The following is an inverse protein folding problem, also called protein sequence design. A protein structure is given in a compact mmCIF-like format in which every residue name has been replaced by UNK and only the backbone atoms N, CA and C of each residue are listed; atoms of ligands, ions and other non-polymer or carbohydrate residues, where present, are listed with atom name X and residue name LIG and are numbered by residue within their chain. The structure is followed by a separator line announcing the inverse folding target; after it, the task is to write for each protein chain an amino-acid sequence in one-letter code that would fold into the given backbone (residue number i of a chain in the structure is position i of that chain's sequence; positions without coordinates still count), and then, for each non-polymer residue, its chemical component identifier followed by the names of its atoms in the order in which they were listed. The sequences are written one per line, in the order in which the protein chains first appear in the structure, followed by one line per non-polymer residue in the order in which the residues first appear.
data_IF_577783178532
#
_entry.id   IF_577783178532
#
_cell.length_a   1.000
_cell.length_b   1.000
_cell.length_c   1.000
_cell.angle_alpha   90.00
_cell.angle_beta   90.00
_cell.angle_gamma   90.00
#
_symmetry.space_group_name_H-M   'P 1'
#
loop_
_entity.id
_entity.type
_entity.pdbx_description
1 polymer ?
#
# COMPACT_ATOMS: atom_id res chain seq x y z
N UNK A 1 4.26 -13.06 1.16
CA UNK A 1 4.05 -13.20 -0.25
C UNK A 1 4.43 -14.56 -0.93
N UNK A 2 5.09 -15.09 -0.34
CA UNK A 2 6.53 -16.11 -0.93
C UNK A 2 5.44 -17.57 -1.05
N UNK A 3 4.88 -17.88 0.25
CA UNK A 3 3.88 -18.66 0.35
C UNK A 3 2.93 -19.08 -0.99
N UNK A 4 2.92 -17.95 -2.04
CA UNK A 4 2.39 -18.21 -3.04
C UNK A 4 2.56 -18.08 -4.28
N UNK A 5 4.29 -18.17 -4.21
CA UNK A 5 5.14 -18.39 -4.87
C UNK A 5 4.88 -17.33 -5.84
N UNK A 6 5.21 -15.92 -5.05
CA UNK A 6 5.40 -14.69 -5.65
C UNK A 6 7.15 -14.83 -5.55
N UNK A 7 7.75 -13.94 -7.15
CA UNK A 7 9.29 -14.26 -7.10
C UNK A 7 9.62 -13.08 -5.77
N UNK A 8 10.56 -13.33 -5.31
CA UNK A 8 11.34 -12.31 -3.85
C UNK A 8 11.41 -10.81 -4.72
N UNK A 9 12.02 -10.56 -6.04
CA UNK A 9 11.79 -9.38 -6.60
C UNK A 9 10.95 -8.24 -5.98
N UNK A 10 9.56 -9.46 -6.58
CA UNK A 10 8.41 -8.97 -6.28
C UNK A 10 8.10 -8.32 -4.56
N UNK A 11 8.01 -9.30 -4.21
CA UNK A 11 7.96 -9.53 -2.69
C UNK A 11 8.85 -7.93 -1.41
N UNK A 12 9.99 -8.04 -2.44
CA UNK A 12 10.75 -6.75 -1.99
C UNK A 12 10.23 -5.42 -2.80
N UNK A 13 9.87 -5.40 -3.80
CA UNK A 13 9.20 -4.30 -4.47
C UNK A 13 7.77 -3.79 -3.41
N UNK A 14 7.31 -4.72 -3.30
CA UNK A 14 5.82 -4.39 -2.26
C UNK A 14 6.37 -3.95 -0.86
N UNK A 15 7.38 -4.61 -0.33
CA UNK A 15 7.80 -4.37 1.35
C UNK A 15 8.14 -2.96 0.53
N UNK A 16 9.46 -2.74 -0.46
CA UNK A 16 10.06 -0.61 -0.45
C UNK A 16 8.63 -0.11 -0.16
N UNK A 17 7.55 -0.83 -1.40
CA UNK A 17 6.47 0.13 -1.19
C UNK A 17 5.66 0.41 -0.02
N UNK A 18 5.24 -0.46 0.99
CA UNK A 18 4.82 -0.37 2.12
C UNK A 18 5.21 0.33 3.13
N UNK A 19 6.56 -0.24 2.92
CA UNK A 19 7.59 0.76 3.99
C UNK A 19 7.94 2.59 3.95
N UNK A 20 7.60 3.15 2.63
CA UNK A 20 8.16 4.23 2.43
C UNK A 20 6.69 5.10 2.10
N UNK A 21 5.62 4.33 2.32
CA UNK A 21 3.70 5.11 2.48
C UNK A 21 3.88 5.95 3.42
N UNK A 22 3.37 7.30 2.61
CA UNK A 22 2.87 8.47 3.96
C UNK A 22 1.55 9.06 3.29
N UNK A 23 0.59 9.33 4.12
CA UNK A 23 -0.38 10.15 3.65
C UNK A 23 -0.74 11.36 4.44
N UNK A 24 -1.40 12.29 4.10
CA UNK A 24 -1.52 13.42 4.70
C UNK A 24 -2.86 14.04 4.25
N UNK A 25 -3.80 14.60 5.51
CA UNK A 25 -5.06 15.08 5.43
C UNK A 25 -4.86 16.35 4.44
N UNK A 26 -5.78 16.92 3.29
CA UNK A 26 -5.79 17.96 3.05
C UNK A 26 -6.58 18.62 3.29
N UNK A 27 -6.66 20.01 3.96
CA UNK A 27 -8.08 20.72 4.66
C UNK A 27 -7.63 22.49 3.54
N UNK A 28 -9.21 22.29 3.14
CA UNK A 28 -8.88 23.52 1.94
C UNK A 28 -7.63 23.52 0.98
N UNK A 29 -6.71 22.39 0.78
CA UNK A 29 -6.27 23.26 -0.20
C UNK A 29 -4.70 22.83 0.38
N UNK A 30 -4.91 23.21 1.63
CA UNK A 30 -3.73 22.98 2.32
C UNK A 30 -2.98 21.36 3.30
N UNK A 31 -2.11 20.79 2.79
CA UNK A 31 -1.80 20.00 3.28
C UNK A 31 -1.45 19.84 4.53
N UNK A 32 -2.03 18.48 5.56
CA UNK A 32 -1.56 18.75 6.92
C UNK A 32 -0.17 18.31 7.03
N UNK A 33 0.32 17.51 8.59
CA UNK A 33 0.92 16.64 8.76
C UNK A 33 0.84 15.60 8.12
N UNK A 34 2.51 14.92 7.73
CA UNK A 34 2.68 13.74 6.75
C UNK A 34 2.54 12.68 7.93
N UNK A 35 2.08 11.50 7.69
CA UNK A 35 1.10 10.40 8.38
C UNK A 35 1.95 9.02 7.99
N UNK A 36 2.79 8.81 8.83
CA UNK A 36 3.22 6.87 8.26
C UNK A 36 1.78 6.04 7.92
N UNK A 37 1.39 5.74 6.73
CA UNK A 37 0.53 4.03 6.85
C UNK A 37 1.29 3.18 7.00
N UNK A 38 0.25 2.50 8.52
CA UNK A 38 1.40 1.44 8.58
C UNK A 38 -0.47 0.29 8.48
N UNK A 39 -1.50 0.56 8.26
CA UNK A 39 -2.43 -0.41 7.74
C UNK A 39 -3.18 0.00 6.50
N UNK A 40 -3.87 -0.47 6.13
CA UNK A 40 -4.51 -0.67 4.77
C UNK A 40 -3.95 0.05 3.56
N UNK A 41 -4.41 0.21 2.34
CA UNK A 41 -4.28 0.84 1.02
C UNK A 41 -4.47 1.91 1.07
N UNK A 42 -3.94 2.70 -0.11
CA UNK A 42 -4.30 4.03 -0.60
C UNK A 42 -5.34 4.26 -1.41
N UNK A 43 -6.50 4.51 -0.94
CA UNK A 43 -8.15 4.95 -2.17
C UNK A 43 -7.10 5.80 -3.01
N UNK A 44 -7.44 5.75 -4.42
CA UNK A 44 -7.08 6.06 -5.33
C UNK A 44 -5.24 5.25 -6.31
N UNK A 45 -4.92 5.02 -5.59
CA UNK A 45 -3.20 4.29 -6.13
C UNK A 45 -4.29 3.24 -6.90
N UNK A 46 -3.33 3.35 -8.11
CA UNK A 46 -3.92 2.59 -9.22
C UNK A 46 -3.13 0.95 -8.95
N UNK A 47 -2.45 0.55 -8.12
CA UNK A 47 -1.89 -0.38 -7.13
C UNK A 47 -3.04 -1.37 -6.34
N UNK A 48 -4.17 -0.43 -5.25
CA UNK A 48 -4.57 -0.58 -4.46
C UNK A 48 -5.63 -1.73 -4.61
N UNK A 49 -6.75 -1.54 -5.94
CA UNK A 49 -7.58 -2.52 -6.31
C UNK A 49 -6.81 -3.97 -6.15
N UNK A 50 -5.83 -4.05 -7.24
CA UNK A 50 -4.64 -5.36 -7.06
C UNK A 50 -4.83 -6.62 -5.96
N UNK A 51 -4.03 -5.34 -4.93
CA UNK A 51 -4.00 -6.12 -3.76
C UNK A 51 -4.54 -6.14 -2.87
N UNK A 52 -6.12 -5.67 -3.22
CA UNK A 52 -6.89 -5.32 -2.28
C UNK A 52 -7.62 -7.06 -2.31
N UNK A 53 -8.01 -7.59 -3.80
CA UNK A 53 -7.80 -8.63 -4.50
C UNK A 53 -7.19 -9.67 -4.12
N UNK A 54 -5.97 -9.48 -3.94
CA UNK A 54 -4.84 -10.57 -3.36
C UNK A 54 -5.16 -11.03 -2.29
N UNK A 55 -5.15 -9.94 -1.19
CA UNK A 55 -5.53 -10.24 -0.15
C UNK A 55 -7.03 -10.76 0.02
N UNK A 56 -7.84 -10.76 -0.47
CA UNK A 56 -9.10 -10.89 -0.12
C UNK A 56 -9.57 -12.54 -1.15
N UNK A 57 -9.00 -13.38 -1.95
CA UNK A 57 -8.68 -13.99 -2.31
C UNK A 57 -7.67 -15.15 -1.17
N UNK A 58 -7.10 -14.74 -0.40
CA UNK A 58 -6.30 -14.73 0.97
C UNK A 58 -7.66 -15.47 1.94
N UNK A 59 -8.33 -14.88 1.88
CA UNK A 59 -9.73 -14.98 3.08
C UNK A 59 -10.19 -16.32 2.26
#
# INVERSE_FOLDING_TARGET
MEVRGFPSLWCDWMDSIFQSSMSAVVLNGVPGRWIKCKKGLRQGDPLSPYLFLLVADVL
#
